data_IF_634475353244
#
_entry.id   IF_634475353244
#
_cell.length_a   1.000
_cell.length_b   1.000
_cell.length_c   1.000
_cell.angle_alpha   90.00
_cell.angle_beta   90.00
_cell.angle_gamma   90.00
#
_symmetry.space_group_name_H-M   'P 1'
#
loop_
_entity.id
_entity.type
_entity.pdbx_description
1 polymer ?
#
# COMPACT_ATOMS: atom_id res chain seq x y z
N UNK A 1 21.43 16.57 10.02
CA UNK A 1 20.97 15.10 9.13
C UNK A 1 19.36 15.08 9.21
N UNK A 2 18.44 15.21 7.86
CA UNK A 2 16.88 14.74 8.44
C UNK A 2 16.75 13.84 8.09
N UNK A 3 16.31 13.03 9.74
CA UNK A 3 16.12 11.56 10.00
C UNK A 3 14.44 11.47 9.47
N UNK A 4 14.67 10.86 8.41
CA UNK A 4 12.98 10.48 7.88
C UNK A 4 12.93 9.27 8.72
N UNK A 5 11.55 9.27 8.99
CA UNK A 5 11.53 7.82 9.88
C UNK A 5 10.07 7.36 8.99
N UNK A 6 10.22 6.44 8.94
CA UNK A 6 8.73 5.83 7.79
C UNK A 6 8.48 4.50 8.58
N UNK A 7 7.59 3.94 8.57
CA UNK A 7 7.15 2.42 9.12
C UNK A 7 6.37 1.50 7.99
N UNK A 8 6.61 0.12 8.02
CA UNK A 8 5.69 -0.66 7.47
C UNK A 8 5.10 -1.50 8.40
N UNK A 9 3.97 -2.48 7.76
CA UNK A 9 3.35 -3.32 8.71
C UNK A 9 3.46 -4.53 8.20
N UNK A 10 3.97 -5.79 8.90
CA UNK A 10 4.00 -6.74 8.62
C UNK A 10 2.80 -7.29 7.92
N UNK A 11 2.66 -8.61 7.22
CA UNK A 11 1.70 -9.15 6.66
C UNK A 11 0.25 -9.15 7.67
N UNK A 12 -0.45 -8.41 6.76
CA UNK A 12 -1.47 -8.09 8.26
C UNK A 12 -2.24 -8.82 8.11
N UNK A 13 -2.48 -9.86 8.68
CA UNK A 13 -3.47 -11.08 8.65
C UNK A 13 -4.32 -11.01 10.02
N UNK A 14 -4.00 -10.24 11.17
CA UNK A 14 -4.82 -10.40 12.12
C UNK A 14 -5.00 -8.72 12.46
N UNK A 15 -4.66 -8.26 11.95
CA UNK A 15 -4.96 -6.65 11.64
C UNK A 15 -6.40 -5.97 11.28
N UNK A 16 -7.03 -5.30 11.56
CA UNK A 16 -8.34 -4.95 11.08
C UNK A 16 -8.05 -3.89 10.16
N UNK A 17 -8.87 -2.75 9.82
CA UNK A 17 -8.68 -1.84 8.43
C UNK A 17 -8.74 -1.00 9.59
N UNK A 18 -9.77 -0.88 11.07
CA UNK A 18 -9.73 -0.23 12.12
C UNK A 18 -8.40 -0.10 12.90
N UNK A 19 -7.67 -0.75 13.23
CA UNK A 19 -6.27 -1.17 13.59
C UNK A 19 -5.15 -0.59 12.75
N UNK A 20 -5.53 -0.53 11.38
CA UNK A 20 -4.30 0.06 10.78
C UNK A 20 -4.69 1.07 10.40
N UNK A 21 -5.82 2.09 10.51
CA UNK A 21 -6.04 3.42 10.37
C UNK A 21 -5.46 4.20 11.58
N UNK A 22 -5.87 3.89 12.98
CA UNK A 22 -5.69 3.52 14.47
C UNK A 22 -3.86 3.82 14.39
N UNK A 23 -3.45 3.20 14.11
CA UNK A 23 -1.74 2.92 13.96
C UNK A 23 -1.05 3.97 13.05
N UNK A 24 -1.98 4.33 11.89
CA UNK A 24 -1.40 5.08 11.15
C UNK A 24 -1.31 6.61 11.59
N UNK A 25 -2.87 6.77 12.18
CA UNK A 25 -2.93 8.16 12.78
C UNK A 25 -2.22 8.71 14.14
N UNK A 26 -1.75 7.72 15.05
CA UNK A 26 -0.78 7.38 16.17
C UNK A 26 0.16 7.93 15.37
N UNK A 27 0.80 7.44 14.53
CA UNK A 27 2.09 7.61 13.73
C UNK A 27 2.84 8.80 13.56
N UNK A 28 1.61 9.43 12.45
CA UNK A 28 1.21 10.90 12.26
C UNK A 28 1.48 11.74 13.17
N UNK A 29 0.94 11.76 14.89
CA UNK A 29 1.20 12.01 15.78
C UNK A 29 2.60 11.99 16.53
N UNK A 30 3.01 10.93 15.87
CA UNK A 30 4.71 10.86 17.08
C UNK A 30 5.52 11.28 15.87
N UNK A 31 5.30 11.66 14.40
CA UNK A 31 5.89 12.57 13.63
C UNK A 31 6.87 11.95 12.66
N UNK A 32 6.24 10.15 12.60
CA UNK A 32 6.40 9.82 10.99
C UNK A 32 6.33 10.32 10.01
N UNK A 33 7.02 10.21 9.03
CA UNK A 33 6.79 10.78 7.31
C UNK A 33 5.96 9.84 6.73
N UNK A 34 6.15 8.85 6.86
CA UNK A 34 5.22 7.77 5.92
C UNK A 34 5.31 6.59 6.67
N UNK A 35 3.60 6.11 6.12
CA UNK A 35 3.34 4.33 6.16
C UNK A 35 3.26 3.98 4.89
N UNK A 36 3.74 2.37 5.01
CA UNK A 36 3.98 1.64 4.11
C UNK A 36 2.71 0.03 3.91
N UNK A 37 2.26 -0.26 3.47
CA UNK A 37 1.28 -0.83 3.50
C UNK A 37 1.18 -1.51 2.64
N UNK A 38 2.03 -2.91 2.60
CA UNK A 38 1.86 -4.10 2.06
C UNK A 38 0.91 -4.86 1.13
N UNK A 39 0.57 -5.44 0.21
CA UNK A 39 -0.30 -6.27 -0.42
C UNK A 39 -0.05 -7.48 -0.51
N UNK A 40 -0.48 -8.55 1.27
CA UNK A 40 -0.40 -10.04 1.12
C UNK A 40 -1.85 -10.76 1.36
N UNK A 41 -2.65 -10.22 2.23
CA UNK A 41 -3.67 -10.57 1.82
C UNK A 41 -4.65 -9.44 2.48
N UNK A 42 -4.53 -8.73 2.12
CA UNK A 42 -5.49 -7.01 1.55
C UNK A 42 -4.89 -6.79 0.50
N UNK A 43 -6.17 -5.95 0.24
CA UNK A 43 -5.65 -4.67 -1.14
C UNK A 43 -4.75 -3.41 -0.74
N UNK A 44 -4.01 -3.22 -0.88
CA UNK A 44 -2.87 -2.22 -0.25
C UNK A 44 -3.30 -1.04 -0.73
N UNK A 45 -3.98 -0.54 -1.79
CA UNK A 45 -4.51 1.19 -1.95
C UNK A 45 -5.93 1.13 -0.87
N UNK A 46 -6.73 -0.23 -1.46
CA UNK A 46 -8.18 0.38 -0.45
C UNK A 46 -7.62 0.42 1.39
N UNK A 47 -6.41 -0.29 1.48
CA UNK A 47 -6.03 0.70 2.67
C UNK A 47 -5.50 1.88 2.92
N UNK A 48 -4.56 2.25 1.74
CA UNK A 48 -3.98 3.52 1.48
C UNK A 48 -4.96 4.57 1.73
N UNK A 49 -6.08 4.52 0.59
CA UNK A 49 -7.06 5.12 0.74
C UNK A 49 -7.48 5.76 2.39
N UNK A 50 -8.39 4.69 3.04
CA UNK A 50 -8.68 4.15 4.07
C UNK A 50 -7.71 5.83 5.60
N UNK A 51 -6.42 5.18 4.87
CA UNK A 51 -5.31 5.90 6.08
C UNK A 51 -5.35 6.94 5.45
N UNK A 52 -5.22 7.55 4.07
CA UNK A 52 -5.09 9.02 4.09
C UNK A 52 -6.35 9.86 4.04
N UNK A 53 -7.61 9.24 4.54
CA UNK A 53 -8.72 9.67 4.86
C UNK A 53 -8.74 10.20 6.21
N UNK A 54 -8.02 9.68 7.35
CA UNK A 54 -8.17 9.23 8.34
C UNK A 54 -6.67 10.30 8.74
N UNK A 55 -5.88 10.55 8.21
CA UNK A 55 -4.83 11.56 8.49
C UNK A 55 -4.87 12.78 7.53
N UNK A 56 -3.18 13.45 7.31
CA UNK A 56 -3.26 15.17 7.18
C UNK A 56 -2.16 15.18 6.51
N UNK A 57 -1.04 14.58 6.67
CA UNK A 57 0.55 15.02 6.79
C UNK A 57 1.22 13.47 6.55
N UNK A 58 0.57 12.90 7.06
CA UNK A 58 1.66 11.25 6.72
C UNK A 58 1.15 11.11 4.86
N UNK A 59 3.06 10.53 4.18
CA UNK A 59 2.56 9.65 2.96
C UNK A 59 2.40 8.85 3.05
N UNK A 60 1.46 7.76 2.36
CA UNK A 60 0.69 6.97 2.45
C UNK A 60 1.26 5.96 1.31
N UNK A 61 2.19 5.07 1.86
CA UNK A 61 2.48 4.20 0.78
C UNK A 61 2.14 3.04 0.49
N UNK A 62 1.91 2.15 -0.66
CA UNK A 62 1.95 1.26 -1.18
C UNK A 62 3.42 0.15 -1.14
N UNK A 63 3.37 -0.75 -0.38
CA UNK A 63 5.06 -1.55 -0.51
C UNK A 63 4.67 -3.09 -0.34
N UNK A 64 4.62 -3.37 -1.32
CA UNK A 64 4.36 -3.23 -2.95
C UNK A 64 2.81 -3.62 -3.48
N UNK A 65 2.13 -2.70 -4.34
CA UNK A 65 1.31 -3.12 -5.25
C UNK A 65 1.57 -4.16 -6.25
N UNK A 66 0.88 -5.13 -6.54
CA UNK A 66 1.34 -6.21 -7.21
C UNK A 66 0.57 -6.02 -8.63
N UNK A 67 1.52 -5.99 -9.37
CA UNK A 67 1.00 -5.89 -10.71
C UNK A 67 0.28 -7.13 -11.67
N UNK A 68 0.30 -8.32 -11.32
CA UNK A 68 -0.94 -9.13 -11.59
C UNK A 68 -2.20 -9.56 -11.17
N UNK A 69 -2.31 -8.37 -9.72
CA UNK A 69 -3.79 -9.13 -9.59
C UNK A 69 -4.92 -8.08 -10.40
N UNK A 70 -4.48 -7.27 -10.75
CA UNK A 70 -5.81 -5.81 -11.56
C UNK A 70 -5.25 -5.43 -12.70
N UNK A 71 -6.07 -5.45 -13.49
CA UNK A 71 -6.23 -4.89 -15.24
C UNK A 71 -5.10 -3.48 -14.75
N UNK A 72 -4.27 -3.44 -15.52
CA UNK A 72 -3.23 -2.09 -15.51
C UNK A 72 -4.49 -0.90 -15.53
N UNK A 73 -5.47 -0.72 -16.54
CA UNK A 73 -6.25 0.22 -16.07
C UNK A 73 -7.02 0.95 -14.73
N UNK A 74 -7.38 -0.24 -13.99
CA UNK A 74 -7.89 -0.69 -12.74
C UNK A 74 -7.26 0.43 -12.12
N UNK A 75 -6.16 -0.60 -12.04
CA UNK A 75 -4.74 0.11 -11.11
C UNK A 75 -4.64 1.85 -11.03
N UNK A 76 -4.14 2.32 -12.34
CA UNK A 76 -4.36 3.26 -12.51
C UNK A 76 -5.39 4.36 -11.92
N UNK A 77 -6.61 4.00 -11.72
CA UNK A 77 -7.66 4.66 -11.69
C UNK A 77 -7.54 4.38 -10.18
N UNK A 78 -7.50 3.70 -9.59
CA UNK A 78 -7.33 3.41 -7.95
C UNK A 78 -5.87 4.22 -7.26
N UNK A 79 -4.77 3.83 -8.32
CA UNK A 79 -3.59 5.04 -8.03
C UNK A 79 -3.78 6.24 -7.84
N UNK A 80 -5.33 6.75 -9.06
CA UNK A 80 -5.24 8.50 -9.01
C UNK A 80 -6.29 8.34 -7.93
N UNK A 81 -7.44 7.66 -7.74
CA UNK A 81 -8.35 7.80 -7.01
C UNK A 81 -7.34 8.10 -5.13
N UNK A 82 -6.91 7.15 -4.73
CA UNK A 82 -6.27 7.41 -4.00
C UNK A 82 -5.18 8.84 -3.50
N UNK A 83 -4.54 9.31 -4.74
CA UNK A 83 -3.77 10.11 -4.58
C UNK A 83 -4.73 11.55 -4.42
N UNK A 84 -5.93 11.86 -5.16
CA UNK A 84 -6.41 12.83 -4.94
C UNK A 84 -7.18 12.94 -3.54
N UNK A 85 -7.34 11.87 -2.89
CA UNK A 85 -7.84 11.59 -1.17
C UNK A 85 -6.96 11.80 -0.65
N UNK A 86 -5.51 11.65 -0.57
CA UNK A 86 -4.42 11.63 0.04
C UNK A 86 -4.18 13.54 -0.24
N UNK A 87 -4.63 13.94 -1.20
CA UNK A 87 -4.17 15.36 -1.41
C UNK A 87 -2.63 15.39 -2.10
N UNK A 88 -2.31 14.64 -3.10
CA UNK A 88 -0.84 14.48 -3.06
C UNK A 88 0.15 13.79 -2.65
N UNK A 89 -0.16 12.96 -1.49
CA UNK A 89 0.63 11.71 -0.55
C UNK A 89 0.68 10.49 -0.35
N UNK A 90 0.40 9.84 -2.04
CA UNK A 90 0.50 8.45 -2.40
C UNK A 90 2.10 8.13 -3.06
N UNK A 91 2.43 7.20 -2.25
CA UNK A 91 3.74 6.78 -2.75
C UNK A 91 3.47 5.17 -3.25
N UNK A 92 3.05 5.21 -4.69
CA UNK A 92 2.85 4.35 -5.77
C UNK A 92 3.88 3.37 -5.57
N UNK A 93 4.09 1.91 -4.79
CA UNK A 93 5.19 1.02 -5.18
C UNK A 93 4.67 0.02 -5.48
N UNK A 94 5.12 -0.35 -7.16
CA UNK A 94 4.67 -1.32 -8.07
C UNK A 94 5.78 -2.47 -7.62
N UNK A 95 4.88 -3.91 -8.16
CA UNK A 95 6.00 -5.11 -7.88
C UNK A 95 5.27 -6.14 -8.61
N UNK A 96 5.87 -7.65 -8.46
CA UNK A 96 5.66 -8.35 -9.40
C UNK A 96 5.15 -9.56 -8.29
N UNK A 97 5.36 -9.30 -6.98
CA UNK A 97 4.61 -10.20 -5.79
C UNK A 97 5.45 -11.43 -5.73
N UNK A 98 4.95 -12.53 -4.79
CA UNK A 98 5.89 -13.95 -4.79
C UNK A 98 5.34 -14.62 -5.96
N UNK A 99 6.28 -15.42 -6.61
CA UNK A 99 5.88 -16.42 -7.72
C UNK A 99 5.36 -17.39 -6.78
N UNK A 100 5.25 -17.82 -5.62
CA UNK A 100 4.70 -19.32 -5.06
C UNK A 100 3.03 -18.13 -5.22
N UNK A 101 2.81 -17.47 -4.32
CA UNK A 101 2.20 -16.74 -3.75
C UNK A 101 1.22 -16.66 -5.36
N UNK A 102 1.82 -15.87 -6.55
CA UNK A 102 0.76 -15.31 -8.08
C UNK A 102 0.20 -17.31 -8.56
N UNK A 103 1.27 -17.98 -8.09
CA UNK A 103 0.95 -19.57 -8.85
C UNK A 103 -0.20 -20.32 -7.99
N UNK A 104 -0.48 -20.02 -6.74
CA UNK A 104 -1.74 -20.25 -5.73
C UNK A 104 -2.42 -19.48 -6.20
N UNK A 105 -3.09 -18.96 -6.42
CA UNK A 105 -3.60 -17.64 -6.94
C UNK A 105 -4.46 -17.85 -8.62
N UNK A 106 -3.18 -19.01 -9.08
CA UNK A 106 -3.55 -19.21 -10.78
C UNK A 106 -3.21 -18.43 -11.59
N UNK A 107 -2.18 -17.07 -11.43
CA UNK A 107 -1.66 -16.21 -12.05
C UNK A 107 -0.62 -16.95 -12.89
N UNK A 108 -0.43 -17.21 -14.10
CA UNK A 108 0.65 -17.04 -14.83
C UNK A 108 1.41 -16.12 -15.22
N UNK A 109 2.74 -16.10 -14.67
CA UNK A 109 3.60 -14.78 -14.47
C UNK A 109 4.70 -14.63 -15.98
N UNK A 110 4.66 -15.91 -16.90
CA UNK A 110 5.48 -16.06 -17.56
C UNK A 110 7.35 -15.56 -17.51
N UNK A 111 7.72 -15.20 -18.23
CA UNK A 111 8.80 -15.13 -18.12
C UNK A 111 9.24 -13.73 -17.94
N UNK A 112 9.73 -13.10 -16.98
CA UNK A 112 10.07 -11.93 -17.08
C UNK A 112 10.96 -11.30 -17.69
N UNK A 113 11.78 -11.90 -18.54
CA UNK A 113 12.95 -11.64 -19.25
C UNK A 113 12.31 -11.60 -20.62
N UNK A 114 11.35 -11.72 -20.79
CA UNK A 114 10.98 -12.06 -22.46
C UNK A 114 9.95 -11.16 -22.88
#
# INVERSE_FOLDING_TARGET
MDDRICFSFSPLRDASPADIVGWSRRAEELGYEAVFIPESFNDSLAYAQAVAQATTRLLVGAAITNVYLRHPTLLAQQAAAVQEFSQGRLLLGLGVGHRVVNQSLGIDMGDPLR
#
